data_IF_989829997692
#
_entry.id   IF_989829997692
#
_cell.length_a   1.000
_cell.length_b   1.000
_cell.length_c   1.000
_cell.angle_alpha   90.00
_cell.angle_beta   90.00
_cell.angle_gamma   90.00
#
_symmetry.space_group_name_H-M   'P 1'
#
loop_
_entity.id
_entity.type
_entity.pdbx_description
1 polymer ?
#
# COMPACT_ATOMS: atom_id res chain seq x y z
N UNK A 1 -7.64 30.93 42.16
CA UNK A 1 -8.31 30.59 41.39
C UNK A 1 -7.32 29.63 40.54
N UNK A 2 -7.40 28.45 40.04
CA UNK A 2 -6.42 27.89 38.84
C UNK A 2 -6.69 28.10 37.51
N UNK A 3 -6.16 28.30 36.57
CA UNK A 3 -6.61 28.06 35.11
C UNK A 3 -6.22 27.17 34.61
N UNK A 4 -7.00 26.58 34.10
CA UNK A 4 -7.10 25.62 32.97
C UNK A 4 -5.45 25.12 32.28
N UNK A 5 -5.12 23.61 32.73
CA UNK A 5 -4.14 22.95 32.04
C UNK A 5 -5.00 22.52 30.75
N UNK A 6 -4.53 22.90 29.47
CA UNK A 6 -4.88 21.97 28.48
C UNK A 6 -4.21 22.66 27.07
N UNK A 7 -3.00 22.63 26.60
CA UNK A 7 -2.36 22.22 25.40
C UNK A 7 -0.78 21.45 25.59
N UNK A 8 -1.46 20.45 25.21
CA UNK A 8 -1.37 19.45 23.47
C UNK A 8 -1.39 18.40 23.95
N UNK A 9 -2.75 18.10 23.21
CA UNK A 9 -2.89 16.51 23.11
C UNK A 9 -2.63 16.33 22.20
N UNK A 10 -2.18 17.10 21.19
CA UNK A 10 -1.98 16.81 19.57
C UNK A 10 -0.86 16.13 18.89
N UNK A 11 -0.25 15.38 20.13
CA UNK A 11 0.79 14.61 19.29
C UNK A 11 0.35 13.36 19.68
N UNK A 12 -1.22 13.12 19.59
CA UNK A 12 -1.29 11.33 19.55
C UNK A 12 -1.18 10.76 18.13
N UNK A 13 -0.32 9.88 17.93
CA UNK A 13 -0.32 8.94 16.56
C UNK A 13 0.69 9.74 15.34
N UNK A 14 1.78 9.86 15.23
CA UNK A 14 2.73 9.74 15.12
C UNK A 14 2.64 8.03 15.43
N UNK A 15 2.18 7.34 14.14
CA UNK A 15 2.30 5.91 13.95
C UNK A 15 3.54 5.41 14.04
N UNK A 16 4.09 4.23 15.31
CA UNK A 16 5.16 3.66 15.38
C UNK A 16 5.59 3.04 13.99
N UNK A 17 6.14 3.69 13.34
CA UNK A 17 6.86 3.16 11.51
C UNK A 17 7.39 2.39 12.03
N UNK A 18 7.36 0.69 11.58
CA UNK A 18 8.49 0.14 11.77
C UNK A 18 9.43 0.27 10.09
N UNK A 19 10.78 0.03 10.59
CA UNK A 19 11.71 -0.17 8.99
C UNK A 19 11.46 -1.66 8.87
N UNK A 20 11.15 -1.52 7.42
CA UNK A 20 11.72 -3.07 6.86
C UNK A 20 12.57 -2.62 6.08
N UNK A 21 13.65 -3.92 5.97
CA UNK A 21 14.92 -4.48 5.01
C UNK A 21 14.40 -5.41 4.16
N UNK A 22 14.78 -5.61 3.12
CA UNK A 22 14.15 -6.21 2.10
C UNK A 22 15.53 -6.54 1.25
N UNK A 23 15.39 -8.19 0.80
CA UNK A 23 16.45 -8.61 -0.45
C UNK A 23 15.49 -9.13 -1.22
N UNK A 24 15.75 -8.54 -2.35
CA UNK A 24 14.71 -8.67 -3.58
C UNK A 24 15.72 -9.11 -4.86
N UNK A 25 15.42 -9.94 -5.49
CA UNK A 25 15.91 -10.47 -6.71
C UNK A 25 16.31 -9.22 -7.71
N UNK A 26 17.13 -9.41 -8.48
CA UNK A 26 17.36 -8.20 -9.35
C UNK A 26 16.27 -7.62 -10.45
N UNK A 27 15.47 -8.55 -10.99
CA UNK A 27 14.78 -8.32 -11.73
C UNK A 27 13.29 -7.76 -11.17
N UNK A 28 13.06 -7.90 -10.09
CA UNK A 28 12.35 -7.66 -9.03
C UNK A 28 12.56 -5.47 -8.37
N UNK A 29 14.13 -5.91 -8.36
CA UNK A 29 14.40 -4.40 -7.93
C UNK A 29 13.93 -3.68 -9.69
N UNK A 30 14.84 -4.10 -10.22
CA UNK A 30 14.45 -3.26 -11.98
C UNK A 30 12.99 -2.82 -12.02
N UNK A 31 11.98 -3.78 -11.29
CA UNK A 31 10.49 -3.66 -12.50
C UNK A 31 9.97 -2.76 -11.07
N UNK A 32 10.55 -2.43 -9.40
CA UNK A 32 10.20 -1.51 -8.28
C UNK A 32 11.01 -0.21 -9.03
N UNK A 33 11.79 0.13 -9.32
CA UNK A 33 12.67 1.42 -10.16
C UNK A 33 11.92 1.51 -11.21
N UNK A 34 11.03 1.28 -11.85
CA UNK A 34 10.86 1.39 -13.09
C UNK A 34 9.24 2.11 -12.55
N UNK A 35 8.45 1.26 -11.92
CA UNK A 35 7.11 1.81 -11.06
C UNK A 35 7.42 2.91 -10.49
N UNK A 36 9.08 2.94 -9.73
CA UNK A 36 8.57 3.89 -9.13
C UNK A 36 8.91 5.50 -10.04
N UNK A 37 9.53 5.50 -11.04
CA UNK A 37 9.86 6.68 -12.54
C UNK A 37 8.83 6.46 -12.73
N UNK A 38 7.35 5.69 -13.73
CA UNK A 38 6.52 6.18 -13.87
C UNK A 38 5.28 6.26 -13.25
N UNK A 39 5.89 6.20 -12.00
CA UNK A 39 4.30 7.18 -10.97
C UNK A 39 4.89 8.31 -10.30
N UNK A 40 5.62 8.49 -10.40
CA UNK A 40 7.06 9.79 -10.07
C UNK A 40 6.80 9.63 -8.39
N UNK A 41 6.39 8.22 -7.91
CA UNK A 41 6.99 7.92 -6.48
C UNK A 41 8.18 7.64 -6.19
N UNK A 42 8.89 7.58 -4.76
CA UNK A 42 10.00 6.81 -4.41
C UNK A 42 9.33 5.06 -4.17
N UNK A 43 10.19 4.44 -4.12
CA UNK A 43 10.11 2.80 -4.31
C UNK A 43 9.40 2.46 -2.87
N UNK A 44 9.69 3.08 -1.82
CA UNK A 44 9.02 2.47 -0.52
C UNK A 44 7.15 3.35 -0.69
N UNK A 45 6.87 4.18 -1.38
CA UNK A 45 5.26 4.58 -1.68
C UNK A 45 4.86 3.48 -2.85
N UNK A 46 5.57 2.81 -3.33
CA UNK A 46 5.13 2.02 -4.82
C UNK A 46 5.00 0.36 -3.65
N UNK A 47 5.84 0.67 -2.86
CA UNK A 47 6.09 -1.30 -1.92
C UNK A 47 4.55 -0.90 -1.11
N UNK A 48 4.27 0.25 0.05
CA UNK A 48 3.36 0.80 0.58
C UNK A 48 1.88 0.37 -0.56
N UNK A 49 1.97 1.03 -1.68
CA UNK A 49 1.09 0.64 -2.71
C UNK A 49 0.57 -0.67 -2.86
N UNK A 50 1.22 -1.29 -3.38
CA UNK A 50 1.31 -2.45 -3.55
C UNK A 50 0.81 -3.91 -2.04
N UNK A 51 1.24 -3.61 -1.13
CA UNK A 51 1.64 -3.75 0.11
C UNK A 51 -0.78 -3.72 0.49
N UNK A 52 -1.48 -2.44 0.16
CA UNK A 52 -2.46 -1.97 0.34
C UNK A 52 -3.36 -2.60 0.01
N UNK A 53 -3.25 -2.87 -1.75
CA UNK A 53 -3.69 -3.59 -2.65
C UNK A 53 -3.62 -5.08 -1.92
N UNK A 54 -2.75 -5.80 -2.14
CA UNK A 54 -2.50 -6.82 -1.88
C UNK A 54 -3.94 -7.17 -0.46
N UNK A 55 -3.40 -6.51 0.67
CA UNK A 55 -4.93 -6.55 1.27
C UNK A 55 -6.06 -6.53 1.10
N UNK A 56 -6.69 -5.72 0.38
CA UNK A 56 -7.74 -5.44 -0.44
C UNK A 56 -8.11 -6.95 -1.05
N UNK A 57 -7.05 -7.56 -1.92
CA UNK A 57 -7.59 -8.78 -2.15
C UNK A 57 -7.49 -9.54 -1.63
N UNK A 58 -7.12 -9.69 -0.56
CA UNK A 58 -6.88 -10.88 0.30
C UNK A 58 -8.22 -10.91 0.53
N UNK A 59 -8.57 -9.54 1.33
CA UNK A 59 -10.24 -9.11 2.13
C UNK A 59 -11.38 -10.12 1.32
N UNK A 60 -11.10 -9.13 -0.66
CA UNK A 60 -12.17 -9.91 -0.92
C UNK A 60 -12.35 -11.18 -1.46
N UNK A 61 -11.04 -11.90 -1.48
CA UNK A 61 -11.78 -13.12 -1.73
C UNK A 61 -12.02 -13.93 -0.81
N UNK A 62 -11.68 -13.46 0.75
CA UNK A 62 -12.65 -14.02 2.10
C UNK A 62 -13.87 -13.62 1.37
N UNK A 63 -14.33 -12.68 0.90
CA UNK A 63 -15.87 -12.50 0.72
C UNK A 63 -16.50 -13.40 -0.47
N UNK A 64 -15.84 -14.46 -1.18
CA UNK A 64 -15.92 -14.73 -2.27
C UNK A 64 -15.85 -13.73 -3.72
N UNK A 65 -15.26 -12.63 -3.19
CA UNK A 65 -14.59 -12.05 -4.84
C UNK A 65 -13.06 -12.38 -5.36
N UNK A 66 -13.54 -11.80 -6.49
CA UNK A 66 -11.94 -11.38 -7.02
C UNK A 66 -11.65 -10.16 -7.79
N UNK A 67 -10.63 -10.02 -7.71
CA UNK A 67 -10.08 -8.69 -8.48
C UNK A 67 -9.95 -8.59 -10.27
N UNK A 68 -10.52 -7.77 -10.88
CA UNK A 68 -10.42 -7.94 -12.38
C UNK A 68 -9.78 -6.66 -12.59
N UNK A 69 -9.17 -6.95 -13.85
CA UNK A 69 -8.86 -5.38 -14.69
C UNK A 69 -10.45 -5.12 -16.00
N UNK A 70 -11.17 -3.91 -15.69
CA UNK A 70 -12.01 -4.14 -16.47
C UNK A 70 -11.84 -2.65 -17.25
N UNK A 71 -12.79 -2.69 -18.40
CA UNK A 71 -12.30 -1.85 -19.79
C UNK A 71 -13.45 -1.83 -20.31
N UNK A 72 -13.86 -0.65 -20.07
CA UNK A 72 -15.60 0.02 -20.29
C UNK A 72 -16.07 -0.82 -18.93
N UNK A 73 -17.07 -1.68 -19.12
CA UNK A 73 -17.70 -2.33 -18.13
C UNK A 73 -17.63 -3.97 -18.71
N UNK A 74 -16.85 -4.52 -18.79
CA UNK A 74 -16.17 -5.87 -18.80
C UNK A 74 -14.69 -5.90 -18.06
N UNK A 75 -14.90 -7.18 -17.60
CA UNK A 75 -13.72 -7.62 -16.87
C UNK A 75 -12.63 -8.57 -17.78
N UNK A 76 -11.82 -7.86 -18.16
CA UNK A 76 -10.56 -8.02 -19.35
C UNK A 76 -9.85 -9.16 -18.45
N UNK A 77 -9.39 -9.27 -17.49
CA UNK A 77 -8.57 -9.97 -16.98
C UNK A 77 -9.03 -10.11 -15.51
N UNK A 78 -8.74 -11.63 -15.00
CA UNK A 78 -9.05 -11.34 -13.46
C UNK A 78 -7.38 -11.43 -12.63
N UNK A 79 -7.24 -10.76 -11.53
CA UNK A 79 -5.73 -10.77 -11.27
C UNK A 79 -5.88 -11.85 -9.59
N UNK A 80 -4.85 -13.39 -10.28
CA UNK A 80 -4.75 -14.48 -9.34
C UNK A 80 -3.37 -13.57 -8.45
N UNK A 81 -3.50 -13.77 -7.38
CA UNK A 81 -2.78 -13.74 -6.40
C UNK A 81 -2.35 -15.35 -6.05
N UNK A 82 -0.97 -15.75 -6.13
CA UNK A 82 -0.57 -17.16 -5.56
C UNK A 82 -0.31 -17.40 -4.20
#
# INVERSE_FOLDING_TARGET
>A
MPNATSNTSEAHLAQKRKRLNLDLAPAAYDLLQQLAADSGKNMADVLRTGLALYGIAQEEMKKGRRLGIVQDDKVIKEIVLP
#
